data_IF_056684371195
#
_entry.id   IF_056684371195
#
_cell.length_a   1.000
_cell.length_b   1.000
_cell.length_c   1.000
_cell.angle_alpha   90.00
_cell.angle_beta   90.00
_cell.angle_gamma   90.00
#
_symmetry.space_group_name_H-M   'P 1'
#
loop_
_entity.id
_entity.type
_entity.pdbx_description
1 polymer ?
#
# COMPACT_ATOMS: atom_id res chain seq x y z
N UNK A 1 54.34 19.52 21.22
CA UNK A 1 53.89 20.12 19.95
C UNK A 1 52.88 18.56 19.50
N UNK A 2 52.03 18.57 19.84
CA UNK A 2 50.81 17.68 20.44
C UNK A 2 50.27 17.82 18.53
N UNK A 3 50.73 16.70 18.02
CA UNK A 3 49.92 16.68 16.62
C UNK A 3 48.70 15.79 16.40
N UNK A 4 47.62 16.77 16.73
CA UNK A 4 45.91 15.95 16.38
C UNK A 4 45.73 15.48 15.33
N UNK A 5 45.93 14.32 15.06
CA UNK A 5 45.45 13.43 14.12
C UNK A 5 43.91 13.34 13.71
N UNK A 6 43.43 14.32 13.25
CA UNK A 6 41.63 14.62 13.03
C UNK A 6 41.75 13.14 11.91
N UNK A 7 41.40 12.11 12.22
CA UNK A 7 41.23 10.94 11.16
C UNK A 7 39.39 11.11 10.53
N UNK A 8 39.22 11.41 9.50
CA UNK A 8 37.69 11.36 8.95
C UNK A 8 37.09 10.41 9.14
N UNK A 9 36.57 10.02 9.84
CA UNK A 9 36.54 8.31 9.96
C UNK A 9 34.74 8.27 9.57
N UNK A 10 34.10 9.12 9.03
CA UNK A 10 32.74 9.50 8.28
C UNK A 10 32.67 8.60 6.76
N UNK A 11 33.72 8.47 6.00
CA UNK A 11 34.01 7.63 4.83
C UNK A 11 33.92 6.49 4.93
N UNK A 12 34.78 5.32 6.03
CA UNK A 12 34.93 4.69 5.88
C UNK A 12 33.61 3.60 6.65
N UNK A 13 32.72 4.68 7.39
CA UNK A 13 31.66 3.38 8.13
C UNK A 13 30.62 3.55 7.17
N UNK A 14 30.25 4.15 6.49
CA UNK A 14 29.25 4.48 5.32
C UNK A 14 29.14 3.29 4.51
N UNK A 15 30.66 3.26 4.03
CA UNK A 15 31.12 2.09 2.97
C UNK A 15 30.84 0.78 3.91
N UNK A 16 31.22 0.72 4.53
CA UNK A 16 31.30 -0.64 5.03
C UNK A 16 29.46 -1.28 5.42
N UNK A 17 28.63 -0.30 6.24
CA UNK A 17 27.01 -0.46 5.63
C UNK A 17 26.76 -0.81 4.71
N UNK A 18 27.11 0.46 3.30
CA UNK A 18 26.59 -0.25 2.51
C UNK A 18 27.00 -1.26 1.88
N UNK A 19 27.78 -2.02 1.94
CA UNK A 19 28.94 -3.50 1.26
C UNK A 19 27.93 -4.46 2.86
N UNK A 20 27.54 -4.41 4.03
CA UNK A 20 27.09 -5.46 4.49
C UNK A 20 25.43 -5.28 3.65
N UNK A 21 24.92 -4.01 3.23
CA UNK A 21 23.47 -4.15 3.23
C UNK A 21 23.72 -5.17 2.05
N UNK A 22 24.57 -4.75 1.07
CA UNK A 22 24.69 -5.14 -0.72
C UNK A 22 24.62 -6.65 -0.17
N UNK A 23 25.32 -7.07 0.26
CA UNK A 23 25.80 -8.42 0.55
C UNK A 23 24.42 -9.21 1.35
N UNK A 24 23.63 -8.82 2.44
CA UNK A 24 22.83 -8.98 2.80
C UNK A 24 20.96 -9.17 2.52
N UNK A 25 21.19 -8.85 1.59
CA UNK A 25 20.52 -8.52 0.10
C UNK A 25 20.80 -9.93 -1.06
N UNK A 26 21.97 -9.37 -1.03
CA UNK A 26 22.29 -10.17 -2.57
C UNK A 26 22.38 -9.48 -3.89
N UNK A 27 22.55 -7.96 -3.66
CA UNK A 27 22.22 -6.91 -4.53
C UNK A 27 22.66 -5.73 -4.45
N UNK A 28 23.22 -4.89 -5.45
CA UNK A 28 24.24 -3.85 -5.12
C UNK A 28 22.90 -2.62 -5.32
N UNK A 29 23.44 -1.08 -4.54
CA UNK A 29 22.80 -0.31 -4.98
C UNK A 29 22.86 0.27 -6.39
N UNK A 30 21.68 1.23 -6.10
CA UNK A 30 21.22 1.25 -7.45
C UNK A 30 21.24 3.16 -7.50
N UNK A 31 21.42 3.65 -9.07
CA UNK A 31 21.70 5.39 -8.92
C UNK A 31 19.84 5.70 -8.16
N UNK A 32 19.83 6.49 -7.32
CA UNK A 32 18.49 7.23 -6.60
C UNK A 32 17.50 7.70 -8.11
N UNK A 33 16.39 7.59 -8.19
CA UNK A 33 15.49 7.88 -8.75
C UNK A 33 14.81 8.99 -8.73
N UNK A 34 15.40 10.06 -8.00
CA UNK A 34 15.49 11.67 -7.52
C UNK A 34 16.57 11.70 -6.98
N UNK A 35 16.49 12.81 -6.59
CA UNK A 35 17.67 13.92 -5.29
C UNK A 35 17.19 13.65 -4.39
N UNK A 36 18.36 13.20 -2.88
CA UNK A 36 18.22 13.27 -1.79
C UNK A 36 19.49 12.16 -0.66
N UNK A 37 19.39 12.33 -0.22
CA UNK A 37 20.73 11.55 1.30
C UNK A 37 19.82 10.15 1.32
N UNK A 38 19.80 8.87 0.69
CA UNK A 38 19.22 7.98 0.62
C UNK A 38 19.87 6.97 -0.25
N UNK A 39 19.99 5.72 0.16
CA UNK A 39 20.20 4.79 -0.11
C UNK A 39 19.26 3.67 -1.27
N UNK A 40 19.52 3.61 -2.52
CA UNK A 40 18.27 2.61 -3.60
C UNK A 40 18.73 1.55 -3.75
N UNK A 41 17.96 0.65 -2.98
CA UNK A 41 18.02 -1.07 -3.72
C UNK A 41 17.02 -1.22 -4.24
N UNK A 42 16.91 -1.09 -6.01
CA UNK A 42 15.93 -1.09 -7.05
C UNK A 42 15.62 -3.10 -7.26
N UNK A 43 14.17 -3.01 -7.28
CA UNK A 43 14.08 -4.78 -8.14
C UNK A 43 14.53 -6.03 -6.73
N UNK A 44 14.67 -5.90 -5.52
CA UNK A 44 14.68 -7.05 -4.75
C UNK A 44 13.49 -7.48 -4.92
N UNK A 45 13.95 -8.85 -4.75
CA UNK A 45 13.13 -10.29 -4.80
C UNK A 45 12.37 -10.64 -3.68
N UNK A 46 11.09 -10.46 -3.16
CA UNK A 46 10.07 -10.90 -1.61
C UNK A 46 9.61 -11.94 -2.18
N UNK A 47 9.66 -12.45 -3.48
CA UNK A 47 9.24 -13.87 -3.55
C UNK A 47 9.32 -14.67 -4.69
N UNK A 48 8.61 -15.57 -5.07
CA UNK A 48 9.42 -16.20 -6.43
C UNK A 48 8.62 -15.68 -7.91
N UNK A 49 7.41 -15.27 -7.37
CA UNK A 49 6.57 -14.52 -8.94
C UNK A 49 7.30 -13.78 -9.42
N UNK A 50 7.23 -13.15 -10.79
CA UNK A 50 8.08 -12.42 -11.67
C UNK A 50 7.93 -10.79 -10.85
N UNK A 51 6.62 -10.59 -10.55
CA UNK A 51 6.32 -9.26 -10.31
C UNK A 51 6.58 -9.45 -8.36
N UNK A 52 6.90 -10.12 -7.85
CA UNK A 52 7.38 -10.26 -6.48
C UNK A 52 8.51 -9.62 -6.19
N UNK A 53 8.72 -8.37 -6.62
CA UNK A 53 9.53 -7.09 -6.50
C UNK A 53 9.27 -5.92 -5.38
N UNK A 54 10.39 -5.33 -5.06
CA UNK A 54 10.05 -4.05 -4.09
C UNK A 54 11.48 -3.46 -4.25
N UNK A 55 11.35 -1.84 -4.59
CA UNK A 55 12.06 -0.82 -4.59
C UNK A 55 12.61 -0.74 -2.94
N UNK A 56 13.88 -0.37 -2.39
CA UNK A 56 14.22 0.23 -1.09
C UNK A 56 14.69 1.35 -0.71
N UNK A 57 13.81 2.44 -0.19
CA UNK A 57 14.78 3.85 -0.20
C UNK A 57 15.32 3.78 1.93
N UNK A 58 16.49 3.69 1.66
CA UNK A 58 16.96 3.62 3.49
C UNK A 58 17.30 5.07 3.42
N UNK A 59 16.65 5.85 4.49
CA UNK A 59 17.74 7.42 4.49
C UNK A 59 19.08 7.01 5.14
N UNK A 60 19.72 8.00 4.95
CA UNK A 60 21.36 7.49 5.21
C UNK A 60 21.36 8.28 7.10
N UNK A 61 20.86 7.55 8.05
CA UNK A 61 21.02 7.70 9.84
C UNK A 61 20.91 6.80 10.12
N UNK A 62 21.43 7.01 11.76
CA UNK A 62 21.51 5.03 12.10
C UNK A 62 19.73 5.54 13.20
N UNK A 63 19.15 6.49 12.92
CA UNK A 63 17.96 6.69 13.47
C UNK A 63 16.81 6.32 12.58
N UNK A 64 16.30 5.71 11.92
CA UNK A 64 15.09 5.45 11.02
C UNK A 64 14.21 5.09 11.95
N UNK A 65 13.04 6.10 11.93
CA UNK A 65 11.69 6.68 13.13
C UNK A 65 10.40 4.97 12.67
N UNK A 66 11.00 5.06 11.02
CA UNK A 66 9.74 3.17 10.83
C UNK A 66 10.05 3.36 9.21
N UNK A 67 9.10 2.57 8.73
CA UNK A 67 8.84 2.41 7.40
C UNK A 67 7.43 2.19 6.70
N UNK A 68 7.43 3.20 5.58
CA UNK A 68 6.12 3.65 5.19
C UNK A 68 6.29 2.05 3.74
N UNK A 69 5.43 1.41 3.75
CA UNK A 69 5.65 0.34 2.93
C UNK A 69 4.19 0.45 1.84
N UNK A 70 4.61 0.93 0.96
CA UNK A 70 3.85 0.97 -0.47
C UNK A 70 3.02 0.61 -1.17
N UNK A 71 1.89 0.89 -2.16
CA UNK A 71 1.52 -0.20 -2.97
C UNK A 71 0.93 0.70 -3.93
N UNK A 72 1.21 0.53 -5.83
CA UNK A 72 0.62 1.32 -6.67
C UNK A 72 -0.71 1.48 -6.81
N UNK A 73 -1.29 1.86 -7.50
CA UNK A 73 -2.76 1.67 -7.79
C UNK A 73 -2.45 0.76 -9.20
N UNK A 74 -3.53 0.77 -10.29
CA UNK A 74 -3.97 0.17 -11.60
C UNK A 74 -4.51 -1.17 -11.90
N UNK A 75 -5.69 -0.84 -10.82
CA UNK A 75 -7.01 -1.71 -10.70
C UNK A 75 -6.66 -3.29 -10.56
N UNK A 76 -5.16 -3.69 -10.08
CA UNK A 76 -4.69 -5.16 -10.16
C UNK A 76 -4.78 -5.48 -11.42
N UNK A 77 -4.54 -4.60 -12.86
CA UNK A 77 -3.96 -4.78 -13.99
C UNK A 77 -3.31 -4.27 -14.91
N UNK A 78 -2.40 -3.14 -13.98
CA UNK A 78 -1.75 -2.30 -14.92
C UNK A 78 -1.03 -1.52 -13.59
N UNK A 79 0.10 -0.58 -13.84
CA UNK A 79 0.52 0.21 -13.10
C UNK A 79 1.76 -0.50 -12.55
N UNK A 80 3.37 0.49 -12.53
CA UNK A 80 4.30 -0.22 -11.46
C UNK A 80 4.36 0.67 -10.77
N UNK A 81 5.83 -0.45 -9.77
CA UNK A 81 6.62 0.70 -8.58
C UNK A 81 6.80 2.28 -8.91
N UNK A 82 7.45 2.52 -10.25
CA UNK A 82 8.02 3.40 -10.75
C UNK A 82 7.11 4.90 -10.61
N UNK A 83 6.00 4.80 -10.71
CA UNK A 83 4.74 5.17 -10.73
C UNK A 83 4.72 6.23 -9.83
N UNK A 84 5.20 5.77 -8.65
CA UNK A 84 5.30 6.62 -7.32
C UNK A 84 7.02 7.62 -7.41
N UNK A 85 7.81 7.52 -8.20
CA UNK A 85 8.80 8.55 -8.40
C UNK A 85 8.79 9.78 -9.21
N UNK A 86 7.08 10.36 -9.70
CA UNK A 86 6.78 11.45 -10.25
C UNK A 86 6.01 11.79 -9.35
N UNK A 87 5.77 13.38 -10.00
CA UNK A 87 4.55 13.94 -9.50
C UNK A 87 4.59 14.01 -7.80
N UNK A 88 3.41 14.41 -7.22
CA UNK A 88 2.83 14.73 -5.69
C UNK A 88 3.54 13.55 -5.32
N UNK A 89 3.39 12.23 -5.19
CA UNK A 89 3.73 11.37 -4.34
C UNK A 89 4.96 11.24 -4.46
N UNK A 90 6.35 11.51 -5.36
CA UNK A 90 7.33 11.62 -5.13
C UNK A 90 7.91 12.66 -4.33
N UNK A 91 7.04 14.14 -4.04
CA UNK A 91 7.47 14.90 -3.01
C UNK A 91 6.71 14.93 -1.84
N UNK A 92 6.05 13.29 -1.33
CA UNK A 92 5.58 12.89 -0.17
C UNK A 92 6.69 12.36 0.07
N UNK A 93 7.42 11.29 -0.56
CA UNK A 93 8.20 10.33 -0.72
C UNK A 93 9.95 10.73 -0.16
N UNK A 94 10.05 11.89 -0.89
CA UNK A 94 11.24 12.77 -0.49
C UNK A 94 10.98 13.28 1.26
N UNK A 95 9.59 13.90 1.62
CA UNK A 95 9.70 14.20 2.63
C UNK A 95 9.36 13.51 3.93
N UNK A 96 9.36 12.45 3.56
CA UNK A 96 9.38 11.20 4.51
C UNK A 96 11.00 11.04 4.91
N UNK A 97 11.60 10.39 3.92
CA UNK A 97 12.96 10.16 3.50
C UNK A 97 13.83 11.35 4.59
N UNK A 98 13.43 12.60 3.71
CA UNK A 98 14.21 13.63 4.99
C UNK A 98 13.86 13.28 6.52
N UNK A 99 12.63 12.92 7.09
CA UNK A 99 11.91 12.55 8.18
C UNK A 99 12.70 11.28 9.21
N UNK A 100 13.85 10.87 8.27
CA UNK A 100 14.07 9.66 8.99
C UNK A 100 13.26 8.35 8.89
N UNK A 101 12.41 8.41 7.74
CA UNK A 101 11.42 7.30 7.52
C UNK A 101 11.85 6.38 6.20
N UNK A 102 12.25 5.17 6.52
CA UNK A 102 12.22 4.67 5.24
C UNK A 102 10.91 4.38 4.26
N UNK A 103 11.46 3.95 3.14
CA UNK A 103 9.83 3.64 2.33
C UNK A 103 9.91 2.08 1.25
N UNK A 104 9.38 1.49 1.19
CA UNK A 104 9.17 0.25 0.66
C UNK A 104 8.38 0.81 -0.26
N UNK A 105 8.56 0.64 -1.87
CA UNK A 105 7.66 0.38 -2.55
C UNK A 105 7.62 -0.97 -3.73
N UNK A 106 6.66 -1.51 -3.51
CA UNK A 106 6.48 -2.51 -3.76
C UNK A 106 5.46 -3.15 -4.94
N UNK A 107 5.86 -3.75 -5.81
CA UNK A 107 5.23 -4.61 -7.14
C UNK A 107 4.09 -5.60 -6.43
N UNK A 108 3.34 -6.14 -7.10
CA UNK A 108 2.03 -7.04 -6.50
C UNK A 108 1.89 -7.90 -8.01
N UNK A 109 1.57 -8.97 -8.08
CA UNK A 109 1.04 -10.27 -8.96
C UNK A 109 -0.35 -9.38 -9.49
N UNK A 110 -0.39 -9.11 -10.66
CA UNK A 110 -2.13 -9.00 -11.16
C UNK A 110 -3.27 -9.96 -11.31
N UNK A 111 -4.32 -9.83 -11.68
CA UNK A 111 -5.06 -10.47 -11.68
C UNK A 111 -5.19 -11.84 -12.46
N UNK A 112 -4.80 -11.44 -13.76
CA UNK A 112 -4.52 -11.35 -15.20
C UNK A 112 -3.28 -12.06 -15.56
N UNK A 113 -2.11 -12.20 -14.38
CA UNK A 113 -0.99 -13.05 -14.16
C UNK A 113 -0.96 -14.84 -14.64
N UNK A 114 -0.16 -15.23 -15.16
CA UNK A 114 -0.62 -16.64 -15.26
C UNK A 114 -0.57 -17.46 -14.33
N UNK A 115 0.25 -16.79 -12.95
CA UNK A 115 0.22 -17.10 -11.47
C UNK A 115 -0.47 -16.55 -10.61
N UNK A 116 -1.55 -16.13 -10.96
CA UNK A 116 -2.57 -15.22 -10.35
C UNK A 116 -4.02 -16.14 -9.61
N UNK A 117 -4.51 -16.09 -9.00
CA UNK A 117 -5.62 -16.48 -8.01
C UNK A 117 -6.69 -15.61 -8.10
N UNK A 118 -6.78 -14.74 -8.91
CA UNK A 118 -7.67 -13.22 -8.97
C UNK A 118 -7.10 -12.42 -7.79
N UNK A 119 -7.92 -11.50 -7.33
CA UNK A 119 -7.59 -10.11 -6.35
C UNK A 119 -6.72 -10.37 -5.10
N UNK A 120 -7.17 -12.01 -4.57
CA UNK A 120 -6.44 -12.82 -3.39
C UNK A 120 -4.76 -12.51 -3.52
N UNK A 121 -4.30 -13.02 -4.77
CA UNK A 121 -3.10 -13.08 -4.54
C UNK A 121 -2.46 -11.88 -4.76
N UNK A 122 -2.39 -10.71 -4.81
CA UNK A 122 -2.13 -9.49 -4.88
C UNK A 122 -2.59 -8.96 -3.23
N UNK A 123 -3.66 -9.24 -2.93
CA UNK A 123 -3.72 -9.13 -1.40
C UNK A 123 -2.64 -9.41 -0.48
N UNK A 124 -2.69 -11.09 -0.82
CA UNK A 124 -1.28 -11.98 -0.33
C UNK A 124 -0.21 -11.60 -0.23
N UNK A 125 0.60 -11.00 -1.60
CA UNK A 125 1.75 -10.83 -2.01
C UNK A 125 2.20 -9.68 -1.22
N UNK A 126 0.99 -8.64 -0.70
CA UNK A 126 0.58 -7.30 0.23
C UNK A 126 1.39 -8.39 1.71
N UNK A 127 0.72 -9.59 2.44
CA UNK A 127 1.29 -9.94 3.27
C UNK A 127 2.74 -10.38 3.29
N UNK A 128 2.88 -11.27 2.20
CA UNK A 128 4.85 -11.57 1.94
C UNK A 128 5.70 -10.47 2.07
N UNK A 129 4.75 -9.08 1.50
CA UNK A 129 6.24 -8.21 1.46
C UNK A 129 6.09 -7.35 3.37
N UNK A 130 5.08 -7.35 3.83
CA UNK A 130 5.47 -6.96 5.21
C UNK A 130 5.81 -8.30 6.26
N UNK A 131 5.75 -9.59 5.76
CA UNK A 131 6.49 -10.51 6.22
C UNK A 131 8.23 -10.39 5.70
N UNK A 132 8.41 -10.35 4.27
CA UNK A 132 10.29 -9.93 4.05
C UNK A 132 10.84 -9.15 4.90
N UNK A 133 9.95 -7.50 5.03
CA UNK A 133 10.84 -6.35 5.64
C UNK A 133 10.74 -6.58 6.86
N UNK A 134 9.69 -7.31 7.82
CA UNK A 134 10.51 -7.91 9.24
C UNK A 134 11.21 -8.54 9.56
N UNK A 135 11.29 -9.81 8.06
CA UNK A 135 12.60 -10.78 8.41
C UNK A 135 13.77 -9.84 8.36
N UNK A 136 14.00 -9.31 7.30
CA UNK A 136 15.32 -8.40 7.07
C UNK A 136 15.34 -7.49 7.70
N UNK A 137 14.25 -6.47 8.54
CA UNK A 137 14.70 -5.42 9.70
C UNK A 137 15.37 -5.24 10.44
N UNK A 138 16.41 -6.34 10.75
CA UNK A 138 17.74 -6.10 11.55
C UNK A 138 18.82 -5.40 10.51
N UNK A 139 18.97 -6.24 9.08
CA UNK A 139 19.75 -6.29 8.40
C UNK A 139 19.89 -5.11 7.41
N UNK A 140 18.32 -3.89 7.25
CA UNK A 140 17.72 -3.15 7.09
C UNK A 140 18.00 -1.78 7.93
N UNK A 141 18.53 -2.37 9.35
CA UNK A 141 18.41 -1.58 10.47
C UNK A 141 17.60 -0.50 10.46
N UNK A 142 15.87 -0.92 10.56
CA UNK A 142 14.51 -0.42 10.84
C UNK A 142 13.63 -0.66 11.81
N UNK A 143 13.04 -0.14 12.67
CA UNK A 143 12.41 -1.21 13.43
C UNK A 143 11.51 -2.17 12.95
N UNK A 144 11.06 -2.72 13.47
CA UNK A 144 10.61 -4.27 13.17
C UNK A 144 9.20 -4.26 13.19
N UNK A 145 8.53 -3.40 13.96
CA UNK A 145 7.54 -2.99 14.63
C UNK A 145 6.74 -1.41 14.48
N UNK A 146 7.19 -0.94 13.19
CA UNK A 146 6.85 0.66 13.25
C UNK A 146 6.04 0.73 11.64
N UNK A 147 5.76 -0.24 11.22
CA UNK A 147 5.34 0.00 9.62
C UNK A 147 4.27 1.06 9.07
N UNK A 148 3.99 1.82 8.62
CA UNK A 148 2.48 2.32 7.81
C UNK A 148 2.44 1.07 6.44
N UNK A 149 1.17 0.67 6.29
CA UNK A 149 0.94 0.20 5.00
C UNK A 149 0.30 1.38 4.25
N UNK A 150 1.05 1.97 3.20
CA UNK A 150 0.34 2.76 2.08
C UNK A 150 0.05 2.70 0.89
N UNK A 151 -0.99 3.48 0.05
CA UNK A 151 -1.75 2.74 -0.79
C UNK A 151 -2.74 3.63 -1.74
N UNK A 152 -2.54 3.57 -3.22
CA UNK A 152 -3.53 4.44 -4.30
C UNK A 152 -4.28 3.19 -4.64
N UNK A 153 -5.81 3.51 -4.73
CA UNK A 153 -6.97 2.43 -6.00
C UNK A 153 -6.10 0.93 -5.35
N UNK A 154 -6.05 0.56 -6.15
CA UNK A 154 -6.01 -1.12 -6.00
C UNK A 154 -5.27 -1.20 -4.82
N UNK A 155 -3.85 -0.78 -4.86
CA UNK A 155 -2.76 -0.87 -3.66
C UNK A 155 -3.22 -0.52 -2.49
N UNK A 156 -4.11 0.46 -2.60
CA UNK A 156 -5.03 1.31 -0.95
C UNK A 156 -5.81 -0.06 -0.41
N UNK A 157 -6.22 -1.05 -1.02
CA UNK A 157 -6.95 -2.20 -0.68
C UNK A 157 -5.93 -3.26 -0.48
N UNK A 158 -5.09 -3.38 -0.94
CA UNK A 158 -3.55 -4.02 -0.28
C UNK A 158 -3.72 -3.68 1.11
N UNK A 159 -3.06 -2.59 1.26
CA UNK A 159 -3.00 -1.88 2.40
C UNK A 159 -3.85 -1.86 3.83
N UNK A 160 -5.16 -1.82 3.06
CA UNK A 160 -6.35 -2.00 3.87
C UNK A 160 -6.86 -3.51 4.27
N UNK A 161 -6.45 -4.48 3.12
CA UNK A 161 -6.72 -5.67 3.65
C UNK A 161 -5.62 -6.62 4.89
N UNK A 162 -4.33 -6.25 4.43
CA UNK A 162 -3.38 -6.74 5.31
C UNK A 162 -3.19 -5.53 6.82
N UNK A 163 -3.84 -4.48 6.81
CA UNK A 163 -4.19 -4.04 7.83
C UNK A 163 -5.34 -4.07 8.86
N UNK A 164 -5.87 -4.33 8.43
CA UNK A 164 -7.14 -5.00 9.36
C UNK A 164 -7.67 -6.87 9.73
N UNK A 165 -6.32 -7.36 9.36
CA UNK A 165 -6.20 -8.83 9.95
C UNK A 165 -4.93 -9.15 10.79
N UNK A 166 -5.36 -9.76 12.10
CA UNK A 166 -4.51 -9.67 12.61
C UNK A 166 -3.29 -10.82 12.39
N UNK A 167 -3.26 -11.73 11.40
CA UNK A 167 -2.36 -12.45 10.66
C UNK A 167 -1.19 -11.79 10.06
N UNK A 168 -1.19 -10.30 9.84
CA UNK A 168 -0.65 -9.49 9.19
C UNK A 168 -0.37 -7.94 9.53
N UNK A 169 -0.66 -7.77 10.97
CA UNK A 169 -0.97 -6.01 10.88
C UNK A 169 -0.19 -6.07 12.20
N UNK A 170 0.51 -6.97 12.74
CA UNK A 170 1.42 -6.92 14.26
C UNK A 170 2.05 -6.23 14.28
N UNK A 171 2.99 -5.31 13.46
CA UNK A 171 3.74 -4.70 12.92
C UNK A 171 3.41 -3.33 12.36
N UNK A 172 2.22 -2.80 12.38
CA UNK A 172 1.27 -2.24 11.63
C UNK A 172 1.09 -0.89 12.29
N UNK A 173 1.29 0.15 12.27
CA UNK A 173 1.11 1.19 13.14
C UNK A 173 -0.13 2.15 12.52
N UNK A 174 -0.24 2.10 11.10
CA UNK A 174 -1.24 2.80 10.28
C UNK A 174 -1.43 2.46 9.27
N UNK A 175 -2.80 2.28 8.45
CA UNK A 175 -2.94 2.47 6.59
C UNK A 175 -3.46 3.48 6.15
N UNK A 176 -2.46 4.07 5.49
CA UNK A 176 -2.78 5.19 4.72
C UNK A 176 -3.56 4.54 3.22
N UNK A 177 -4.87 4.97 3.26
CA UNK A 177 -5.14 4.45 1.77
C UNK A 177 -5.95 6.26 0.72
N UNK A 178 -5.36 5.95 -0.23
CA UNK A 178 -5.81 7.09 -0.96
C UNK A 178 -6.64 6.52 -1.85
N UNK A 179 -7.72 7.25 -2.39
CA UNK A 179 -8.80 7.05 -3.42
C UNK A 179 -9.36 5.42 -3.74
N UNK A 180 -9.49 4.87 -2.10
CA UNK A 180 -9.85 3.65 -1.86
C UNK A 180 -11.01 3.14 -1.77
N UNK A 181 -11.35 1.77 -2.36
CA UNK A 181 -12.01 0.99 -2.50
C UNK A 181 -12.80 0.67 -0.87
N UNK A 182 -14.07 0.34 -0.54
CA UNK A 182 -14.33 0.05 0.94
C UNK A 182 -14.46 -1.35 1.11
N UNK A 183 -14.52 -2.53 0.20
CA UNK A 183 -14.46 -3.73 0.48
C UNK A 183 -13.50 -4.46 -0.62
N UNK A 184 -13.50 -5.38 -1.60
CA UNK A 184 -13.12 -6.04 -2.74
C UNK A 184 -14.30 -7.68 -2.73
N UNK A 185 -15.24 -7.61 -1.71
CA UNK A 185 -16.27 -7.95 -2.04
C UNK A 185 -17.44 -6.89 -2.50
N UNK A 186 -17.04 -7.08 -4.28
CA UNK A 186 -18.19 -6.13 -4.90
C UNK A 186 -19.34 -6.24 -4.03
N UNK A 187 -19.55 -7.02 -4.32
CA UNK A 187 -21.39 -6.65 -4.63
C UNK A 187 -21.69 -5.96 -3.07
N UNK A 188 -20.81 -5.70 -2.20
CA UNK A 188 -21.00 -4.84 -1.11
C UNK A 188 -21.12 -3.36 -1.96
N UNK A 189 -20.67 -3.11 -2.86
CA UNK A 189 -20.78 -1.42 -3.60
C UNK A 189 -22.07 -1.26 -3.67
N UNK A 190 -23.33 -2.33 -4.45
CA UNK A 190 -24.70 -1.89 -4.47
C UNK A 190 -24.83 -1.18 -3.38
N UNK A 191 -24.57 -1.34 -1.92
CA UNK A 191 -25.06 -0.67 -0.72
C UNK A 191 -24.80 1.24 -0.55
N UNK A 192 -23.40 1.07 -1.83
CA UNK A 192 -23.35 2.87 -1.90
C UNK A 192 -23.60 3.51 -2.68
N UNK A 193 -24.74 2.52 -3.73
CA UNK A 193 -24.97 2.89 -5.32
C UNK A 193 -26.19 2.32 -5.73
N UNK A 194 -27.40 2.97 -5.20
CA UNK A 194 -28.35 1.55 -5.15
C UNK A 194 -29.21 1.64 -6.39
N UNK A 195 -28.66 2.45 -7.97
CA UNK A 195 -28.53 2.10 -8.89
C UNK A 195 -28.17 1.48 -10.13
N UNK A 196 -26.83 1.13 -8.82
CA UNK A 196 -25.70 -0.33 -9.20
C UNK A 196 -26.55 -1.56 -8.62
N UNK A 197 -25.72 -2.26 -9.87
CA UNK A 197 -25.84 -3.95 -10.10
C UNK A 197 -24.73 -4.63 -10.63
N UNK A 198 -24.18 -4.86 -9.81
CA UNK A 198 -22.92 -5.78 -10.51
C UNK A 198 -22.99 -6.85 -11.55
N UNK A 199 -24.36 -7.47 -11.19
CA UNK A 199 -24.88 -8.59 -11.95
C UNK A 199 -25.20 -7.94 -13.63
N UNK A 200 -25.94 -7.09 -13.09
CA UNK A 200 -25.80 -6.13 -14.71
C UNK A 200 -24.53 -5.62 -15.85
N UNK A 201 -24.11 -5.00 -14.52
CA UNK A 201 -22.68 -4.59 -15.63
C UNK A 201 -21.71 -5.86 -15.89
N UNK A 202 -21.91 -6.81 -15.25
CA UNK A 202 -20.78 -7.92 -15.80
C UNK A 202 -21.28 -8.73 -16.75
N UNK A 203 -22.33 -8.59 -17.33
CA UNK A 203 -23.15 -9.10 -18.65
C UNK A 203 -23.13 -7.81 -19.78
N UNK A 204 -22.80 -7.21 -19.51
CA UNK A 204 -22.91 -5.68 -20.78
C UNK A 204 -21.75 -6.18 -21.64
N UNK A 205 -20.74 -7.07 -21.19
CA UNK A 205 -19.77 -7.25 -22.40
C UNK A 205 -18.61 -8.17 -21.87
N UNK A 206 -18.39 -9.39 -23.21
CA UNK A 206 -17.40 -10.58 -22.31
C UNK A 206 -16.48 -9.74 -21.88
N UNK A 207 -15.46 -8.49 -22.22
CA UNK A 207 -14.50 -7.83 -21.68
C UNK A 207 -15.01 -7.95 -20.17
N UNK A 208 -15.98 -7.01 -19.59
CA UNK A 208 -16.21 -7.12 -18.52
C UNK A 208 -16.82 -8.78 -17.33
N UNK A 209 -17.43 -9.20 -18.21
CA UNK A 209 -17.56 -11.14 -17.70
C UNK A 209 -16.09 -11.38 -17.52
N UNK A 210 -15.17 -11.35 -18.51
CA UNK A 210 -13.73 -12.53 -17.92
C UNK A 210 -13.18 -10.91 -17.21
N UNK A 211 -13.23 -10.21 -17.07
CA UNK A 211 -12.32 -9.14 -15.60
C UNK A 211 -13.04 -9.95 -14.22
N UNK A 212 -14.76 -9.80 -14.32
CA UNK A 212 -15.39 -10.34 -13.19
C UNK A 212 -14.51 -11.70 -12.67
N UNK A 213 -14.64 -12.76 -13.67
CA UNK A 213 -14.18 -13.81 -13.33
C UNK A 213 -12.47 -14.09 -13.15
N UNK A 214 -11.79 -13.02 -13.73
CA UNK A 214 -9.86 -13.08 -13.41
C UNK A 214 -9.94 -12.82 -11.88
N UNK A 215 -10.98 -11.44 -11.72
CA UNK A 215 -11.06 -10.70 -10.19
C UNK A 215 -11.17 -11.57 -8.77
N UNK A 216 -12.06 -12.39 -9.19
CA UNK A 216 -12.57 -13.64 -8.19
C UNK A 216 -11.71 -14.67 -8.74
N UNK A 217 -11.04 -15.20 -9.46
CA UNK A 217 -10.75 -16.59 -9.98
C UNK A 217 -11.97 -17.04 -9.95
N UNK A 218 -12.59 -17.16 -10.87
CA UNK A 218 -14.25 -17.88 -11.21
C UNK A 218 -15.13 -17.17 -10.44
N UNK A 219 -16.39 -17.88 -10.18
CA UNK A 219 -17.70 -17.14 -9.71
C UNK A 219 -17.15 -16.77 -8.09
N UNK A 220 -17.88 -15.77 -7.38
CA UNK A 220 -17.30 -15.30 -6.00
C UNK A 220 -18.65 -16.38 -5.18
N UNK A 221 -18.17 -16.74 -4.42
CA UNK A 221 -18.21 -17.83 -3.46
C UNK A 221 -18.58 -16.67 -1.91
N UNK A 222 -19.25 -17.35 -1.20
CA UNK A 222 -19.90 -16.65 0.53
C UNK A 222 -18.13 -16.94 0.89
N UNK A 223 -17.45 -17.55 0.77
CA UNK A 223 -16.33 -17.87 1.79
C UNK A 223 -15.24 -17.14 0.98
N UNK A 224 -15.33 -16.73 -0.28
CA UNK A 224 -14.20 -15.79 -1.14
C UNK A 224 -14.68 -14.38 -1.16
N UNK A 225 -16.05 -13.89 -0.44
CA UNK A 225 -16.54 -12.71 -0.34
C UNK A 225 -16.28 -12.27 1.41
N UNK A 226 -16.23 -12.87 1.98
CA UNK A 226 -15.62 -13.33 3.57
C UNK A 226 -14.90 -12.72 3.69
N UNK A 227 -13.88 -13.32 2.67
CA UNK A 227 -11.93 -13.23 2.68
C UNK A 227 -11.89 -11.75 1.85
N UNK A 228 -13.23 -11.09 1.39
CA UNK A 228 -12.57 -10.06 0.59
C UNK A 228 -13.43 -8.36 0.72
N UNK A 229 -14.05 -8.80 2.25
CA UNK A 229 -14.85 -7.65 2.60
C UNK A 229 -13.92 -7.50 3.70
N UNK A 230 -12.64 -6.71 3.71
CA UNK A 230 -11.72 -6.31 4.82
C UNK A 230 -12.90 -5.38 5.09
N UNK A 231 -13.35 -4.98 5.31
CA UNK A 231 -14.51 -3.67 6.03
C UNK A 231 -15.13 -4.34 7.49
N UNK A 232 -15.53 -5.48 6.73
CA UNK A 232 -16.44 -6.03 7.80
C UNK A 232 -15.29 -6.54 8.77
N UNK A 233 -14.14 -7.10 8.73
CA UNK A 233 -12.96 -7.58 9.51
C UNK A 233 -12.18 -6.35 10.47
N UNK A 234 -13.01 -4.87 10.11
CA UNK A 234 -12.42 -3.84 11.03
C UNK A 234 -12.70 -4.30 12.48
N UNK A 235 -12.02 -3.72 13.91
CA UNK A 235 -12.11 -3.88 14.82
C UNK A 235 -11.60 -2.57 15.77
N UNK A 236 -11.45 -2.44 16.56
CA UNK A 236 -10.83 -1.68 17.79
C UNK A 236 -9.50 -1.27 17.87
N UNK A 237 -8.90 -2.74 17.51
CA UNK A 237 -7.23 -2.92 17.94
C UNK A 237 -6.21 -2.88 16.61
N UNK A 238 -7.34 -2.95 15.35
CA UNK A 238 -6.78 -2.37 14.24
C UNK A 238 -6.01 -1.31 14.20
N UNK A 239 -5.13 -0.88 13.35
CA UNK A 239 -3.88 0.55 13.43
C UNK A 239 -4.96 1.64 13.05
N UNK A 240 -4.99 2.72 13.14
CA UNK A 240 -5.51 3.93 12.47
C UNK A 240 -5.80 3.87 11.38
N UNK A 241 -6.82 4.43 10.46
CA UNK A 241 -7.12 4.24 9.58
C UNK A 241 -7.09 5.95 9.11
N UNK A 242 -6.38 6.33 7.86
CA UNK A 242 -6.69 7.21 7.38
C UNK A 242 -7.01 7.25 5.82
N UNK A 243 -8.10 8.04 5.42
CA UNK A 243 -8.92 7.18 4.08
C UNK A 243 -8.96 9.01 3.24
N UNK A 244 -8.95 9.30 2.55
CA UNK A 244 -8.76 10.36 1.40
C UNK A 244 -9.56 9.58 -0.25
N UNK A 245 -10.68 9.80 -0.49
CA UNK A 245 -11.69 9.98 -2.18
C UNK A 245 -11.90 11.13 -1.98
N UNK A 246 -11.89 11.87 -3.25
CA UNK A 246 -12.59 13.06 -3.90
C UNK A 246 -14.02 12.90 -3.83
N UNK A 247 -14.87 14.15 -3.96
CA UNK A 247 -16.17 14.13 -4.10
C UNK A 247 -16.39 13.76 -5.67
N UNK A 248 -17.28 13.13 -6.30
CA UNK A 248 -17.56 12.95 -7.68
C UNK A 248 -19.36 13.17 -7.27
N UNK A 249 -20.13 13.45 -8.87
CA UNK A 249 -21.23 13.62 -8.54
C UNK A 249 -21.77 12.08 -8.20
N UNK A 250 -22.72 11.87 -7.27
CA UNK A 250 -23.57 10.85 -6.87
C UNK A 250 -23.96 9.69 -8.09
N UNK A 251 -24.03 10.21 -8.97
CA UNK A 251 -24.67 9.10 -10.32
C UNK A 251 -23.77 8.52 -10.65
N UNK A 252 -23.75 7.00 -10.36
CA UNK A 252 -22.73 6.25 -11.21
C UNK A 252 -23.33 5.75 -12.54
N UNK A 253 -24.36 5.56 -12.57
CA UNK A 253 -24.41 5.50 -14.07
C UNK A 253 -25.74 6.44 -14.61
N UNK A 254 -25.70 7.08 -15.91
CA UNK A 254 -26.38 7.80 -16.48
C UNK A 254 -27.62 7.66 -16.81
N UNK A 255 -28.55 8.41 -17.81
CA UNK A 255 -29.97 8.11 -18.46
C UNK A 255 -29.78 7.26 -19.52
N UNK A 256 -28.58 6.98 -20.28
CA UNK A 256 -28.12 6.45 -21.13
C UNK A 256 -27.85 4.85 -20.24
N UNK A 257 -27.89 4.14 -19.44
CA UNK A 257 -26.92 3.46 -18.32
C UNK A 257 -25.87 3.33 -18.70
N UNK A 258 -24.78 4.40 -18.82
CA UNK A 258 -23.34 4.33 -18.64
C UNK A 258 -22.74 4.58 -17.64
N UNK A 259 -21.89 3.49 -17.24
CA UNK A 259 -21.27 3.39 -16.06
C UNK A 259 -20.18 4.37 -15.92
N UNK A 260 -20.18 5.32 -14.76
CA UNK A 260 -18.93 5.99 -14.52
C UNK A 260 -17.82 5.54 -13.60
N UNK A 261 -17.22 4.86 -14.35
CA UNK A 261 -15.99 3.88 -13.14
C UNK A 261 -15.07 4.49 -12.21
N UNK A 262 -15.29 6.09 -12.46
CA UNK A 262 -14.13 7.04 -12.01
C UNK A 262 -15.48 7.17 -10.05
N UNK A 263 -16.49 7.54 -10.28
CA UNK A 263 -17.53 7.40 -9.50
C UNK A 263 -17.50 6.13 -8.49
N UNK A 264 -17.56 5.27 -9.51
CA UNK A 264 -17.57 3.67 -8.63
C UNK A 264 -16.60 2.67 -7.95
N UNK A 265 -15.51 3.51 -8.32
CA UNK A 265 -14.66 2.95 -7.70
C UNK A 265 -13.82 3.60 -6.85
N UNK A 266 -14.29 5.21 -6.56
CA UNK A 266 -12.93 6.21 -6.38
C UNK A 266 -14.01 7.23 -5.49
N UNK A 267 -15.37 7.07 -5.48
CA UNK A 267 -16.07 8.10 -5.15
C UNK A 267 -16.07 8.25 -3.57
N UNK A 268 -16.38 9.23 -2.66
CA UNK A 268 -15.84 9.48 -1.22
C UNK A 268 -17.00 9.08 -0.73
N UNK A 269 -17.89 7.76 -1.33
CA UNK A 269 -18.99 7.11 -0.77
C UNK A 269 -17.92 6.10 -0.13
N UNK A 270 -17.22 5.85 -0.62
CA UNK A 270 -16.33 4.43 -0.44
C UNK A 270 -15.63 5.07 1.04
N UNK A 271 -14.94 6.18 1.66
CA UNK A 271 -14.77 6.47 2.32
C UNK A 271 -15.87 6.50 3.50
N UNK A 272 -16.60 6.99 3.44
CA UNK A 272 -17.75 7.60 4.32
C UNK A 272 -18.34 5.90 4.92
N UNK A 273 -18.26 4.90 4.01
CA UNK A 273 -18.14 4.05 4.11
C UNK A 273 -17.47 3.09 5.84
N UNK A 274 -16.29 3.11 5.00
CA UNK A 274 -15.33 2.83 6.22
C UNK A 274 -15.36 3.43 7.72
N UNK A 275 -15.42 4.73 6.94
CA UNK A 275 -15.59 6.04 8.45
C UNK A 275 -16.94 5.41 9.32
N UNK A 276 -17.91 5.28 8.47
CA UNK A 276 -19.28 4.37 9.55
C UNK A 276 -18.59 3.47 10.44
N UNK A 277 -17.91 2.42 9.72
CA UNK A 277 -17.07 1.31 9.98
C UNK A 277 -16.80 1.55 11.33
N UNK A 278 -15.52 2.26 11.19
CA UNK A 278 -14.54 2.96 12.14
C UNK A 278 -15.21 3.31 13.57
N UNK A 279 -16.32 4.07 13.16
CA UNK A 279 -17.55 5.03 14.46
C UNK A 279 -17.91 3.33 15.26
N UNK A 280 -18.20 2.63 14.29
CA UNK A 280 -19.33 1.72 15.06
C UNK A 280 -18.29 1.03 15.93
N UNK A 281 -17.04 0.69 15.26
CA UNK A 281 -16.36 -0.43 15.80
C UNK A 281 -15.16 0.27 16.82
N UNK A 282 -15.52 1.35 17.18
CA UNK A 282 -14.07 2.29 17.85
C UNK A 282 -12.90 2.62 17.57
N UNK A 283 -12.46 2.20 16.00
CA UNK A 283 -11.70 2.44 15.73
C UNK A 283 -10.89 3.93 15.36
N UNK A 284 -9.62 4.16 15.47
CA UNK A 284 -9.33 5.55 15.33
C UNK A 284 -9.10 6.11 13.49
N UNK A 285 -9.97 6.97 13.06
CA UNK A 285 -10.18 6.97 11.66
C UNK A 285 -9.89 8.70 11.68
N UNK A 286 -8.71 9.18 10.13
CA UNK A 286 -8.46 9.99 10.21
C UNK A 286 -8.88 10.36 8.66
N UNK A 287 -9.05 11.96 7.91
CA UNK A 287 -8.57 11.89 6.53
C UNK A 287 -8.03 13.34 6.61
N UNK A 288 -7.79 13.98 5.46
CA UNK A 288 -7.33 15.24 4.90
C UNK A 288 -8.13 16.08 5.39
N UNK A 289 -9.30 16.13 6.11
CA UNK A 289 -10.27 17.23 7.02
C UNK A 289 -9.88 16.87 8.34
N UNK A 290 -8.81 16.59 8.57
CA UNK A 290 -8.14 16.32 10.08
C UNK A 290 -6.36 16.81 10.12
N UNK A 291 -5.65 15.82 9.08
CA UNK A 291 -4.95 16.14 9.13
C UNK A 291 -3.91 15.64 7.75
N UNK A 292 -2.30 15.94 7.30
CA UNK A 292 -2.07 15.78 5.95
C UNK A 292 -1.55 14.30 6.40
N UNK A 293 -1.29 13.58 5.14
CA UNK A 293 -0.78 12.22 5.18
C UNK A 293 1.00 12.11 5.83
N UNK A 294 1.69 13.22 5.80
CA UNK A 294 2.73 13.54 6.45
C UNK A 294 2.70 13.28 7.86
N UNK A 295 1.75 13.90 8.51
CA UNK A 295 1.41 14.45 9.71
C UNK A 295 0.66 12.52 10.52
N UNK A 296 0.28 12.40 9.83
CA UNK A 296 -0.74 10.86 9.93
C UNK A 296 0.35 9.87 10.23
N UNK A 297 1.30 9.94 9.67
CA UNK A 297 2.42 9.01 9.08
C UNK A 297 3.47 9.36 10.33
N UNK A 298 4.15 10.20 10.24
CA UNK A 298 4.44 10.46 11.74
C UNK A 298 4.22 10.30 12.78
N UNK A 299 2.73 10.92 13.29
CA UNK A 299 2.11 10.71 14.26
C UNK A 299 2.20 8.91 15.22
N UNK A 300 1.46 8.54 13.77
CA UNK A 300 1.49 7.01 14.40
C UNK A 300 2.74 5.81 14.69
N UNK A 301 3.99 6.78 13.48
CA UNK A 301 5.20 6.12 14.13
C UNK A 301 5.99 6.50 15.39
N UNK A 302 5.51 7.45 15.60
CA UNK A 302 5.60 8.12 17.29
C UNK A 302 5.45 6.95 18.32
N UNK A 303 4.23 6.37 17.89
CA UNK A 303 3.55 5.47 19.08
C UNK A 303 4.47 3.60 19.34
#
# INVERSE_FOLDING_TARGET
MLISLRCSKNGDLSTIYINDLENALGITSSEAPFEGDYLFFKDVSYGIKERNQLDILLPQTDEILGTVIFFHGGAFLFGTKEDIYDGEVKEIISSLLKDNIAVINAEYTFINDSDSQGVITSLEDGTAVINFISDNAQKLNIPNNKFILAGVSAGAGIAQWNGFRETSNRQVKGVFASIAQSSYDLYQWEQLFPDFSLDELRITSDDLQDLFVDFYNGEPTKEKSEILDYRSQMDVNDPPLYVFNPVYEDKVIDAENNIDFNVLFHSYKHADFLRKKAVEVGLEYSGAYQETPIEFIKRNLKR
#
